data_IF_248098568829
#
_entry.id   IF_248098568829
#
_cell.length_a   1.000
_cell.length_b   1.000
_cell.length_c   1.000
_cell.angle_alpha   90.00
_cell.angle_beta   90.00
_cell.angle_gamma   90.00
#
_symmetry.space_group_name_H-M   'P 1'
#
loop_
_entity.id
_entity.type
_entity.pdbx_description
1 polymer ?
#
# COMPACT_ATOMS: atom_id res chain seq x y z
N UNK A 1 6.51 -4.04 -26.24
CA UNK A 1 8.44 -4.12 -25.96
C UNK A 1 8.03 -4.64 -24.48
N UNK A 2 8.48 -5.52 -23.75
CA UNK A 2 8.41 -5.79 -21.96
C UNK A 2 8.15 -4.49 -21.18
N UNK A 3 9.03 -4.03 -21.37
CA UNK A 3 9.50 -2.52 -20.60
C UNK A 3 8.14 -1.82 -20.23
N UNK A 4 7.17 -1.85 -21.81
CA UNK A 4 6.18 -1.34 -21.88
C UNK A 4 5.15 -1.59 -20.93
N UNK A 5 5.05 -2.55 -21.02
CA UNK A 5 4.17 -3.65 -20.13
C UNK A 5 3.91 -3.71 -18.59
N UNK A 6 5.73 -3.66 -18.14
CA UNK A 6 5.82 -3.31 -16.94
C UNK A 6 5.15 -1.92 -16.42
N UNK A 7 5.80 -0.73 -16.87
CA UNK A 7 5.48 0.58 -16.57
C UNK A 7 3.84 0.63 -16.30
N UNK A 8 3.21 -0.25 -17.59
CA UNK A 8 1.89 0.36 -17.41
C UNK A 8 0.70 -0.67 -16.11
N UNK A 9 2.07 -1.71 -16.15
CA UNK A 9 1.48 -2.26 -14.64
C UNK A 9 1.42 -1.56 -13.05
N UNK A 10 2.66 -0.83 -13.39
CA UNK A 10 2.61 0.05 -11.95
C UNK A 10 1.59 1.04 -11.96
N UNK A 11 1.71 1.89 -13.27
CA UNK A 11 0.31 2.87 -13.21
C UNK A 11 -1.06 2.17 -12.67
N UNK A 12 -1.30 0.93 -13.66
CA UNK A 12 -2.82 0.32 -13.36
C UNK A 12 -3.02 0.24 -11.30
N UNK A 13 -1.93 0.01 -10.91
CA UNK A 13 -2.06 -0.47 -9.30
C UNK A 13 -1.88 0.79 -8.35
N UNK A 14 -1.09 2.09 -9.42
CA UNK A 14 -0.82 3.12 -8.62
C UNK A 14 -2.62 3.73 -8.67
N UNK A 15 -2.95 4.03 -9.37
CA UNK A 15 -4.59 4.46 -10.25
C UNK A 15 -5.24 3.90 -9.51
N UNK A 16 -5.46 2.25 -9.53
CA UNK A 16 -6.14 1.47 -7.95
C UNK A 16 -6.60 2.01 -6.83
N UNK A 17 -4.88 2.02 -6.13
CA UNK A 17 -4.65 2.96 -5.03
C UNK A 17 -5.43 3.91 -4.53
N UNK A 18 -5.01 5.04 -5.25
CA UNK A 18 -5.60 6.48 -5.79
C UNK A 18 -6.98 6.42 -5.38
N UNK A 19 -7.39 5.72 -6.64
CA UNK A 19 -9.07 5.71 -6.23
C UNK A 19 -9.49 5.12 -5.17
N UNK A 20 -9.17 3.88 -4.52
CA UNK A 20 -9.46 3.74 -3.22
C UNK A 20 -9.54 4.45 -1.85
N UNK A 21 -8.02 5.03 -2.28
CA UNK A 21 -7.63 5.96 -0.73
C UNK A 21 -8.45 7.60 -0.99
N UNK A 22 -8.53 8.06 -2.00
CA UNK A 22 -9.72 8.96 -2.22
C UNK A 22 -11.09 9.07 -1.70
N UNK A 23 -11.58 7.81 -2.03
CA UNK A 23 -12.77 7.56 -1.97
C UNK A 23 -13.47 6.68 -1.06
N UNK A 24 -12.70 6.60 0.44
CA UNK A 24 -12.96 6.69 1.28
C UNK A 24 -13.82 6.51 2.14
N UNK A 25 -15.00 5.97 1.76
CA UNK A 25 -16.24 6.07 2.66
C UNK A 25 -16.07 6.63 4.37
N UNK A 26 -17.26 7.93 4.59
CA UNK A 26 -17.69 8.01 6.11
C UNK A 26 -18.18 6.69 6.97
N UNK A 27 -17.88 6.46 8.11
CA UNK A 27 -18.25 5.79 9.15
C UNK A 27 -19.69 5.46 9.92
N UNK A 28 -20.27 6.17 9.00
CA UNK A 28 -22.14 6.42 9.29
C UNK A 28 -22.53 5.35 9.41
N UNK A 29 -22.99 4.30 9.04
CA UNK A 29 -23.23 2.86 9.28
C UNK A 29 -22.64 1.66 8.72
N UNK A 30 -23.04 0.41 8.90
CA UNK A 30 -22.04 -0.87 9.17
C UNK A 30 -22.13 -0.91 7.75
N UNK A 31 -22.63 -0.61 6.79
CA UNK A 31 -22.19 -0.87 5.14
C UNK A 31 -21.14 -0.27 4.74
N UNK A 32 -21.74 1.01 5.02
CA UNK A 32 -20.35 2.17 4.76
C UNK A 32 -19.39 1.91 5.21
N UNK A 33 -19.22 1.35 6.54
CA UNK A 33 -18.16 0.99 7.74
C UNK A 33 -17.64 -0.22 7.00
N UNK A 34 -18.00 -0.92 6.60
CA UNK A 34 -17.35 -2.30 5.80
C UNK A 34 -17.27 -1.86 4.65
N UNK A 35 -17.65 -1.15 3.62
CA UNK A 35 -16.98 -1.25 2.52
C UNK A 35 -15.65 0.15 2.28
N UNK A 36 -15.56 1.00 3.81
CA UNK A 36 -14.05 1.71 4.15
C UNK A 36 -12.99 0.71 4.28
N UNK A 37 -13.50 -0.17 4.99
CA UNK A 37 -12.56 -1.10 5.32
C UNK A 37 -11.62 -2.08 4.57
N UNK A 38 -12.99 -2.26 3.32
CA UNK A 38 -12.74 -2.93 2.65
C UNK A 38 -11.59 -2.22 1.32
N UNK A 39 -12.21 -1.15 0.90
CA UNK A 39 -10.84 0.04 0.05
C UNK A 39 -9.61 0.23 0.89
N UNK A 40 -9.97 0.28 2.50
CA UNK A 40 -8.50 0.60 2.96
C UNK A 40 -7.86 -1.11 2.82
N UNK A 41 -8.34 -1.95 2.95
CA UNK A 41 -7.70 -3.51 2.82
C UNK A 41 -7.14 -3.21 1.51
N UNK A 42 -7.86 -3.29 0.51
CA UNK A 42 -7.22 -3.40 -1.31
C UNK A 42 -6.01 -2.68 -1.53
N UNK A 43 -6.50 -1.55 -0.96
CA UNK A 43 -5.42 -0.52 -1.23
C UNK A 43 -3.92 -0.85 -0.84
N UNK A 44 -3.98 -1.27 0.55
CA UNK A 44 -2.92 -2.08 1.11
C UNK A 44 -2.31 -2.85 0.48
N UNK A 45 -3.14 -3.92 0.41
CA UNK A 45 -2.56 -5.08 -0.69
C UNK A 45 -2.16 -4.88 -2.28
N UNK A 46 -2.43 -3.78 -2.91
CA UNK A 46 -1.95 -3.00 -3.82
C UNK A 46 -0.57 -2.72 -3.62
N UNK A 47 -0.42 -1.80 -2.72
CA UNK A 47 0.84 -1.30 -1.99
C UNK A 47 1.92 -2.35 -1.86
N UNK A 48 1.68 -3.44 -1.30
CA UNK A 48 2.49 -4.56 -1.23
C UNK A 48 2.35 -5.10 -2.45
N UNK A 49 1.53 -5.47 -3.14
CA UNK A 49 2.08 -5.87 -4.83
C UNK A 49 3.02 -4.96 -5.34
N UNK A 50 3.12 -3.40 -5.21
CA UNK A 50 3.93 -2.90 -5.97
C UNK A 50 5.73 -2.89 -5.27
N UNK A 51 5.51 -3.41 -3.85
CA UNK A 51 6.57 -3.22 -2.96
C UNK A 51 7.33 -4.94 -4.03
N UNK A 52 6.61 -5.71 -3.73
CA UNK A 52 7.10 -6.71 -4.48
C UNK A 52 7.32 -6.92 -5.74
N UNK A 53 6.75 -6.05 -6.41
CA UNK A 53 7.25 -5.63 -7.95
C UNK A 53 8.25 -4.67 -7.82
N UNK A 54 8.51 -3.89 -7.01
CA UNK A 54 9.81 -2.70 -6.70
C UNK A 54 11.41 -3.38 -6.75
N UNK A 55 11.20 -4.62 -5.31
CA UNK A 55 11.92 -5.23 -5.67
C UNK A 55 12.79 -6.80 -6.40
N UNK A 56 12.01 -6.94 -7.16
CA UNK A 56 12.07 -7.39 -8.00
C UNK A 56 13.05 -6.66 -9.12
N UNK A 57 12.53 -5.75 -10.06
CA UNK A 57 13.21 -4.67 -10.99
C UNK A 57 14.17 -3.65 -10.07
N UNK A 58 14.49 -3.72 -8.90
CA UNK A 58 16.12 -3.27 -8.25
C UNK A 58 16.65 -4.38 -7.78
N UNK A 59 16.29 -5.55 -8.26
CA UNK A 59 17.27 -6.77 -8.40
C UNK A 59 17.61 -7.62 -7.19
N UNK A 60 16.33 -7.51 -6.45
CA UNK A 60 15.90 -8.39 -5.26
C UNK A 60 15.44 -9.43 -5.36
N UNK A 61 15.49 -10.37 -4.93
CA UNK A 61 14.78 -11.82 -3.87
C UNK A 61 13.40 -11.40 -3.77
N UNK A 62 12.68 -11.52 -4.68
CA UNK A 62 10.98 -11.36 -4.00
C UNK A 62 10.75 -12.53 -2.80
N UNK A 63 10.75 -12.18 -1.41
CA UNK A 63 9.97 -12.71 -0.48
C UNK A 63 8.07 -12.08 0.08
N UNK A 64 8.14 -12.49 1.08
CA UNK A 64 7.02 -12.03 1.81
C UNK A 64 7.04 -10.32 1.86
N UNK A 65 5.65 -9.58 2.40
CA UNK A 65 5.55 -8.13 2.40
C UNK A 65 6.98 -7.73 3.59
N UNK A 66 7.19 -8.32 4.39
CA UNK A 66 8.18 -7.40 5.14
C UNK A 66 9.40 -7.84 4.81
N UNK A 67 9.91 -8.62 4.85
CA UNK A 67 11.54 -8.85 3.76
C UNK A 67 11.36 -8.26 2.72
N UNK A 68 10.50 -7.58 1.73
CA UNK A 68 10.56 -6.76 0.25
C UNK A 68 10.61 -5.74 1.06
N UNK A 69 9.67 -5.12 2.05
CA UNK A 69 9.84 -3.43 2.71
C UNK A 69 11.47 -3.20 3.32
N UNK A 70 11.79 -4.30 3.69
CA UNK A 70 12.86 -4.02 4.75
C UNK A 70 14.29 -4.01 3.43
N UNK A 71 14.26 -5.02 2.23
CA UNK A 71 15.14 -5.10 1.19
C UNK A 71 15.18 -3.67 0.57
N UNK A 72 14.13 -2.98 0.51
CA UNK A 72 13.74 -1.61 -0.19
C UNK A 72 14.30 -0.57 0.69
N UNK A 73 13.82 -0.93 1.89
CA UNK A 73 14.28 0.36 2.90
C UNK A 73 16.44 0.67 3.01
N UNK A 74 16.98 -0.85 2.63
CA UNK A 74 18.02 -1.21 2.61
C UNK A 74 18.76 -0.89 1.99
N UNK A 75 18.24 -0.74 0.50
CA UNK A 75 18.49 -0.23 -0.98
C UNK A 75 18.18 0.96 -0.78
N UNK A 76 17.81 2.01 0.09
CA UNK A 76 17.44 3.52 0.11
C UNK A 76 16.60 3.95 -0.87
N UNK A 77 15.70 2.66 -1.43
CA UNK A 77 14.57 2.99 -2.23
C UNK A 77 13.42 3.59 -1.60
N UNK A 78 13.40 3.19 -0.56
CA UNK A 78 12.29 3.86 0.65
C UNK A 78 13.25 4.07 1.72
N UNK A 79 12.34 5.52 2.37
CA UNK A 79 13.55 5.84 3.88
C UNK A 79 12.52 4.91 4.63
N UNK A 80 13.17 5.04 6.01
CA UNK A 80 13.29 4.10 6.73
C UNK A 80 11.64 3.92 7.39
N UNK A 81 11.17 5.66 7.88
CA UNK A 81 10.36 6.07 7.98
C UNK A 81 9.33 5.42 7.38
N UNK A 82 9.02 5.88 6.07
CA UNK A 82 8.24 4.95 4.72
C UNK A 82 7.90 3.43 5.30
N UNK A 83 8.77 3.08 5.59
CA UNK A 83 9.21 1.54 5.41
C UNK A 83 8.85 1.00 6.55
N UNK A 84 8.83 1.92 7.98
CA UNK A 84 7.68 1.57 9.15
C UNK A 84 6.39 1.53 8.80
N UNK A 85 6.19 2.59 8.80
CA UNK A 85 4.69 3.07 7.86
C UNK A 85 4.02 1.75 7.19
N UNK A 86 4.97 1.58 6.69
CA UNK A 86 4.02 0.70 5.30
C UNK A 86 4.15 -0.93 5.99
N UNK A 87 5.05 -1.11 6.97
CA UNK A 87 4.73 -2.43 7.80
C UNK A 87 3.57 -2.38 8.72
N UNK A 88 3.63 -1.11 9.22
CA UNK A 88 2.35 -1.08 10.21
C UNK A 88 1.11 -1.11 9.10
N UNK A 89 0.79 -0.47 8.10
CA UNK A 89 -0.27 -0.74 7.16
C UNK A 89 -0.30 -2.59 6.64
N UNK A 90 0.90 -2.90 6.79
CA UNK A 90 0.85 -4.53 6.24
C UNK A 90 0.24 -5.25 7.10
N UNK A 91 0.19 -4.80 8.80
CA UNK A 91 -0.02 -5.40 9.68
C UNK A 91 -1.90 -4.96 10.17
N UNK A 92 -2.28 -3.90 9.72
CA UNK A 92 -3.32 -3.16 9.45
C UNK A 92 -4.13 -4.06 8.48
N UNK A 93 -3.87 -4.30 7.28
CA UNK A 93 -4.30 -5.63 6.54
C UNK A 93 -4.77 -6.56 7.12
N UNK A 94 -4.28 -7.45 8.08
CA UNK A 94 -4.41 -8.30 8.66
C UNK A 94 -5.88 -8.23 10.36
N UNK A 95 -5.48 -7.46 10.93
CA UNK A 95 -6.07 -6.57 11.29
C UNK A 95 -8.12 -6.54 10.91
N UNK A 96 -7.92 -5.67 9.33
CA UNK A 96 -9.12 -5.91 9.11
C UNK A 96 -9.94 -6.68 8.39
N UNK A 97 -9.12 -7.79 8.75
CA UNK A 97 -9.86 -9.35 7.76
C UNK A 97 -10.01 -10.45 8.77
N UNK A 98 -9.59 -9.80 10.04
CA UNK A 98 -9.88 -11.06 11.78
C UNK A 98 -10.47 -9.91 12.49
N UNK A 99 -11.36 -8.73 11.92
CA UNK A 99 -12.12 -8.07 12.68
C UNK A 99 -13.59 -9.40 13.77
N UNK A 100 -12.84 -9.28 14.98
CA UNK A 100 -13.98 -10.10 16.05
C UNK A 100 -14.69 -9.14 17.05
N UNK A 101 -14.32 -8.34 17.17
CA UNK A 101 -15.45 -7.05 17.92
C UNK A 101 -15.53 -6.18 17.69
N UNK A 102 -16.41 -5.17 18.00
CA UNK A 102 -16.53 -3.73 18.05
C UNK A 102 -15.11 -2.46 18.38
N UNK A 103 -14.26 -2.96 19.48
CA UNK A 103 -13.54 -2.16 19.45
C UNK A 103 -12.02 -2.27 18.56
N UNK A 104 -12.14 -3.15 18.16
CA UNK A 104 -10.90 -3.02 16.92
C UNK A 104 -11.87 -2.46 15.33
N UNK A 105 -12.90 -1.82 15.28
CA UNK A 105 -13.07 -1.19 14.71
C UNK A 105 -12.96 0.28 14.31
N UNK A 106 -13.46 0.62 15.95
CA UNK A 106 -12.93 2.53 16.10
C UNK A 106 -11.60 2.38 15.63
N UNK A 107 -10.83 1.40 16.59
CA UNK A 107 -9.10 1.86 16.01
C UNK A 107 -8.68 1.38 14.63
N UNK A 108 -9.70 1.01 13.55
CA UNK A 108 -9.48 0.86 12.23
C UNK A 108 -9.55 2.32 11.76
N UNK A 109 -10.97 2.66 12.10
CA UNK A 109 -11.72 3.70 11.57
C UNK A 109 -10.68 4.89 11.77
N UNK A 110 -10.13 4.87 12.86
CA UNK A 110 -8.50 5.84 13.51
C UNK A 110 -7.54 6.02 12.34
N UNK A 111 -7.65 4.99 12.01
CA UNK A 111 -6.26 4.76 10.98
C UNK A 111 -6.77 5.12 9.68
N UNK A 112 -7.99 5.83 9.38
CA UNK A 112 -8.18 6.32 8.20
C UNK A 112 -6.80 7.26 7.37
N UNK A 113 -7.13 8.06 7.81
CA UNK A 113 -5.60 9.30 8.02
C UNK A 113 -4.59 8.77 7.63
N UNK A 114 -4.25 8.01 8.53
CA UNK A 114 -2.59 7.49 7.94
C UNK A 114 -2.84 6.60 7.14
N UNK A 115 -3.70 5.47 6.63
CA UNK A 115 -3.75 5.09 4.93
C UNK A 115 -3.48 6.17 4.04
N UNK A 116 -4.34 7.20 4.36
CA UNK A 116 -4.36 7.73 2.77
C UNK A 116 -2.85 8.53 3.07
N UNK A 117 -2.44 9.33 3.98
CA UNK A 117 -1.02 9.94 4.30
C UNK A 117 -0.04 8.97 3.84
N UNK A 118 0.04 7.66 4.18
CA UNK A 118 1.51 6.72 4.05
C UNK A 118 0.78 6.43 2.96
N UNK A 119 -0.08 6.16 2.18
CA UNK A 119 -0.11 5.43 0.57
C UNK A 119 0.16 6.69 -0.41
N UNK A 120 -0.10 8.17 -0.08
CA UNK A 120 0.19 8.79 -1.26
C UNK A 120 1.37 8.88 -0.85
N UNK A 121 1.92 9.15 0.19
CA UNK A 121 3.77 9.31 0.32
C UNK A 121 4.57 8.56 -0.50
N UNK A 122 4.11 7.23 -0.40
CA UNK A 122 4.15 5.53 -0.87
C UNK A 122 4.35 5.92 -2.70
N UNK A 123 3.00 5.89 -3.14
CA UNK A 123 2.57 6.62 -4.51
C UNK A 123 3.68 7.69 -5.34
N UNK A 124 3.38 8.07 -4.61
CA UNK A 124 5.21 9.61 -4.79
C UNK A 124 6.22 9.29 -5.15
N UNK A 125 6.77 8.17 -4.25
CA UNK A 125 8.20 7.72 -3.96
C UNK A 125 8.03 6.18 -5.36
N UNK A 126 6.94 5.59 -5.45
CA UNK A 126 6.72 4.64 -6.07
C UNK A 126 7.02 5.56 -7.54
N UNK A 127 6.43 6.79 -8.84
CA UNK A 127 6.68 6.88 -9.52
C UNK A 127 7.89 7.98 -9.56
N UNK A 128 8.60 8.68 -8.26
CA UNK A 128 9.85 8.76 -8.75
C UNK A 128 10.94 7.92 -9.28
N UNK A 129 10.69 6.16 -8.43
CA UNK A 129 11.42 5.09 -8.68
C UNK A 129 11.21 4.62 -10.31
N UNK A 130 10.10 4.33 -10.52
CA UNK A 130 9.56 4.31 -12.06
C UNK A 130 10.40 5.26 -13.02
N UNK A 131 10.08 6.36 -12.88
CA UNK A 131 10.78 7.55 -13.79
C UNK A 131 12.36 7.12 -13.73
N UNK A 132 13.45 6.82 -12.80
CA UNK A 132 14.24 6.53 -12.99
C UNK A 132 14.54 4.71 -13.50
N UNK A 133 13.82 3.83 -13.46
CA UNK A 133 14.00 2.61 -14.05
C UNK A 133 14.01 2.85 -16.00
N UNK A 134 12.74 3.19 -16.12
CA UNK A 134 12.33 3.75 -17.57
C UNK A 134 12.40 4.57 -18.48
N UNK A 135 12.95 5.42 -17.87
CA UNK A 135 13.28 6.78 -18.52
C UNK A 135 14.74 6.85 -18.47
#
# INVERSE_FOLDING_TARGET
MEESRRKERYFDKINFILDKIENIPEFEDDIKRDAAFYRMQIAIEASMDIVAMLTKDVGGKVGDDYANITFLTEREVLSKDLGEKLKELNGLRNVIVHKYNKVEEELIEEKRQFVFETLNEFVEVVENVIKKIFE
#
